data_IF_021299794187
#
_entry.id   IF_021299794187
#
_cell.length_a   1.000
_cell.length_b   1.000
_cell.length_c   1.000
_cell.angle_alpha   90.00
_cell.angle_beta   90.00
_cell.angle_gamma   90.00
#
_symmetry.space_group_name_H-M   'P 1'
#
loop_
_entity.id
_entity.type
_entity.pdbx_description
1 polymer ?
#
# COMPACT_ATOMS: atom_id res chain seq x y z
N UNK A 1 19.27 9.28 10.19
CA UNK A 1 19.05 7.76 10.58
C UNK A 1 17.68 7.97 10.14
N UNK A 2 17.18 7.71 9.27
CA UNK A 2 15.84 7.92 8.74
C UNK A 2 15.30 6.98 9.89
N UNK A 3 13.75 7.37 10.29
CA UNK A 3 13.14 7.20 10.94
C UNK A 3 12.38 6.01 10.56
N UNK A 4 12.05 4.83 10.79
CA UNK A 4 11.84 3.44 9.79
C UNK A 4 10.03 3.98 10.30
N UNK A 5 8.83 4.06 9.42
CA UNK A 5 7.80 4.23 9.27
C UNK A 5 7.01 3.06 8.66
N UNK A 6 6.66 2.17 9.70
CA UNK A 6 5.79 0.75 9.17
C UNK A 6 4.93 1.25 8.13
N UNK A 7 4.34 0.30 7.34
CA UNK A 7 3.16 0.76 6.20
C UNK A 7 2.43 0.30 6.51
N UNK A 8 2.86 -1.49 7.11
CA UNK A 8 1.27 -2.27 7.35
C UNK A 8 0.91 -2.42 8.24
N UNK A 9 1.72 -2.11 9.27
CA UNK A 9 1.17 -2.30 10.83
C UNK A 9 1.19 -0.79 11.13
N UNK A 10 1.16 0.58 10.73
CA UNK A 10 1.20 1.96 11.12
C UNK A 10 0.01 1.52 12.38
N UNK A 11 -1.06 1.24 12.22
CA UNK A 11 -2.37 1.45 12.91
C UNK A 11 -2.54 -0.01 13.83
N UNK A 12 -1.87 -0.92 13.84
CA UNK A 12 -2.28 -2.62 14.34
C UNK A 12 -2.56 -2.66 15.70
N UNK A 13 -2.45 -1.20 16.39
CA UNK A 13 -2.08 -1.29 17.97
C UNK A 13 -3.43 -0.31 18.14
N UNK A 14 -4.23 0.44 17.34
CA UNK A 14 -5.36 1.18 17.05
C UNK A 14 -6.39 0.88 17.61
N UNK A 15 -7.65 0.82 18.34
CA UNK A 15 -8.46 0.85 18.64
C UNK A 15 -9.66 0.78 17.14
N UNK A 16 -10.56 0.13 16.79
CA UNK A 16 -11.35 -0.26 16.22
C UNK A 16 -10.53 0.14 14.78
N UNK A 17 -9.25 -0.68 14.27
CA UNK A 17 -8.46 -0.26 12.99
C UNK A 17 -8.65 -1.34 12.22
N UNK A 18 -9.16 -2.42 12.24
CA UNK A 18 -9.86 -3.63 11.51
C UNK A 18 -11.39 -2.87 10.71
N UNK A 19 -11.60 -1.67 11.35
CA UNK A 19 -13.24 -1.20 10.76
C UNK A 19 -13.27 -0.35 9.34
N UNK A 20 -14.15 -0.30 8.75
CA UNK A 20 -14.50 0.64 7.30
C UNK A 20 -14.21 2.05 7.62
N UNK A 21 -14.67 2.35 8.80
CA UNK A 21 -14.65 4.05 9.17
C UNK A 21 -13.25 4.25 9.50
N UNK A 22 -12.74 3.82 10.29
CA UNK A 22 -11.59 3.72 11.09
C UNK A 22 -10.70 3.60 9.72
N UNK A 23 -10.37 2.91 8.71
CA UNK A 23 -9.50 2.85 7.43
C UNK A 23 -9.78 4.05 6.48
N UNK A 24 -11.32 4.42 6.39
CA UNK A 24 -11.52 5.73 5.28
C UNK A 24 -10.56 6.56 6.12
N UNK A 25 -11.01 7.15 7.25
CA UNK A 25 -10.99 8.04 8.16
C UNK A 25 -9.01 8.51 8.30
N UNK A 26 -8.34 7.21 8.29
CA UNK A 26 -7.00 7.37 7.91
C UNK A 26 -6.23 7.27 6.71
N UNK A 27 -7.24 7.65 5.81
CA UNK A 27 -7.21 7.83 3.90
C UNK A 27 -6.92 6.56 2.91
N UNK A 28 -7.50 5.31 3.72
CA UNK A 28 -7.87 4.29 2.78
C UNK A 28 -8.59 4.78 1.96
N UNK A 29 -8.18 3.79 0.90
CA UNK A 29 -9.20 4.30 -0.62
C UNK A 29 -8.54 5.30 -1.33
N UNK A 30 -7.36 6.64 -0.52
CA UNK A 30 -7.29 7.53 -1.56
C UNK A 30 -6.45 6.97 -2.53
N UNK A 31 -5.64 5.94 -2.37
CA UNK A 31 -4.11 5.70 -3.61
C UNK A 31 -5.51 4.88 -4.74
N UNK A 32 -6.57 3.95 -4.32
CA UNK A 32 -7.54 3.41 -5.12
C UNK A 32 -7.92 4.57 -6.01
N UNK A 33 -8.68 5.42 -5.67
CA UNK A 33 -9.28 6.82 -6.66
C UNK A 33 -8.30 7.31 -7.47
N UNK A 34 -7.34 7.36 -7.31
CA UNK A 34 -5.95 7.89 -8.08
C UNK A 34 -5.63 7.01 -8.88
N UNK A 35 -5.41 5.59 -8.47
CA UNK A 35 -4.89 4.42 -9.17
C UNK A 35 -6.06 4.26 -10.35
N UNK A 36 -7.22 4.15 -10.53
CA UNK A 36 -8.81 4.09 -11.45
C UNK A 36 -8.42 5.26 -11.73
N UNK A 37 -7.85 6.23 -12.12
CA UNK A 37 -7.96 7.36 -12.98
C UNK A 37 -6.10 7.20 -14.14
N UNK A 38 -5.52 6.56 -14.02
CA UNK A 38 -4.20 5.90 -14.69
C UNK A 38 -4.60 5.35 -15.68
N UNK A 39 -3.49 4.87 -16.40
CA UNK A 39 -3.56 3.71 -17.44
C UNK A 39 -2.88 2.86 -17.00
N UNK A 40 -3.35 1.16 -16.92
CA UNK A 40 -3.11 0.21 -15.99
C UNK A 40 -1.44 0.57 -16.47
N UNK A 41 -1.24 0.17 -17.50
CA UNK A 41 0.79 0.39 -18.20
C UNK A 41 1.63 1.14 -16.97
N UNK A 42 1.00 2.18 -16.63
CA UNK A 42 1.43 3.31 -15.82
C UNK A 42 1.27 2.69 -14.89
N UNK A 43 0.73 2.54 -14.08
CA UNK A 43 0.07 1.57 -12.59
C UNK A 43 1.39 0.79 -12.60
N UNK A 44 1.52 -0.84 -13.47
CA UNK A 44 2.22 -1.40 -13.67
C UNK A 44 3.87 -1.03 -13.82
N UNK A 45 4.15 -0.07 -14.55
CA UNK A 45 5.25 0.25 -14.63
C UNK A 45 5.74 0.59 -13.02
N UNK A 46 5.22 1.80 -12.41
CA UNK A 46 5.56 2.04 -11.21
C UNK A 46 5.85 0.70 -10.36
N UNK A 47 5.09 -0.08 -10.43
CA UNK A 47 5.29 -1.53 -9.55
C UNK A 47 6.38 -2.10 -9.67
N UNK A 48 7.29 -2.10 -11.13
CA UNK A 48 8.47 -2.53 -11.64
C UNK A 48 9.27 -1.71 -10.68
N UNK A 49 8.94 -0.27 -10.90
CA UNK A 49 10.32 1.00 -11.15
C UNK A 49 10.19 0.61 -8.95
N UNK A 50 9.39 0.30 -8.45
CA UNK A 50 9.58 0.45 -7.04
C UNK A 50 10.59 -0.97 -6.96
N UNK A 51 10.86 -2.21 -7.58
CA UNK A 51 11.66 -3.10 -7.07
C UNK A 51 11.25 -3.80 -6.34
N UNK A 52 9.93 -3.96 -6.14
CA UNK A 52 9.33 -4.93 -5.23
C UNK A 52 8.79 -5.93 -5.57
N UNK A 53 9.02 -7.06 -4.87
CA UNK A 53 9.39 -8.69 -5.38
C UNK A 53 8.40 -9.46 -4.28
N UNK A 54 7.81 -10.58 -4.67
CA UNK A 54 6.81 -11.35 -4.22
C UNK A 54 7.37 -11.82 -2.91
N UNK A 55 6.32 -11.71 -1.88
CA UNK A 55 6.46 -11.67 -0.10
C UNK A 55 6.00 -13.26 0.03
N UNK A 56 5.74 -14.24 -0.91
CA UNK A 56 5.28 -15.68 -0.15
C UNK A 56 6.68 -16.34 -0.24
N UNK A 57 8.10 -15.73 -0.31
CA UNK A 57 8.81 -16.62 -0.35
C UNK A 57 9.99 -16.97 -1.46
N UNK A 58 9.08 -16.87 -2.68
CA UNK A 58 9.78 -17.11 -3.95
C UNK A 58 10.22 -15.92 -4.47
N UNK A 59 10.47 -15.26 -4.47
CA UNK A 59 11.20 -13.81 -4.31
C UNK A 59 10.95 -13.40 -5.84
N UNK A 60 10.48 -13.30 -6.55
CA UNK A 60 10.04 -13.18 -8.20
C UNK A 60 9.60 -11.63 -8.44
N UNK A 61 10.24 -10.95 -9.27
CA UNK A 61 9.54 -9.30 -9.26
C UNK A 61 8.14 -9.38 -9.45
N UNK A 62 7.48 -8.47 -8.79
CA UNK A 62 5.71 -8.77 -9.03
C UNK A 62 5.72 -7.03 -9.66
#
# INVERSE_FOLDING_TARGET
MNTFKPVLTEYIDQQDCHTLPFYKRVGGYTALDKVLKMNPEDVTQEVKDSNLRGRGGAGFPT
#
